data_IF_256487541242
#
_entry.id   IF_256487541242
#
_cell.length_a   1.000
_cell.length_b   1.000
_cell.length_c   1.000
_cell.angle_alpha   90.00
_cell.angle_beta   90.00
_cell.angle_gamma   90.00
#
_symmetry.space_group_name_H-M   'P 1'
#
loop_
_entity.id
_entity.type
_entity.pdbx_description
1 polymer ?
#
# COMPACT_ATOMS: atom_id res chain seq x y z
N UNK A 1 8.68 17.52 -15.20
CA UNK A 1 8.15 17.69 -14.44
C UNK A 1 6.79 16.53 -15.12
N UNK A 2 6.31 15.75 -14.22
CA UNK A 2 5.48 14.17 -14.68
C UNK A 2 3.87 15.13 -14.71
N UNK A 3 3.34 14.63 -15.90
CA UNK A 3 1.34 14.96 -14.97
C UNK A 3 1.48 14.97 -13.53
N UNK A 4 1.99 13.72 -12.74
CA UNK A 4 1.18 13.56 -11.29
C UNK A 4 2.26 14.93 -10.39
N UNK A 5 3.18 15.11 -10.60
CA UNK A 5 4.09 16.42 -10.23
C UNK A 5 3.45 17.46 -10.48
N UNK A 6 2.80 17.42 -11.69
CA UNK A 6 1.86 18.85 -12.02
C UNK A 6 0.57 18.82 -10.78
N UNK A 7 -0.21 17.58 -10.82
CA UNK A 7 -1.12 17.28 -10.39
C UNK A 7 -1.89 17.84 -8.55
N UNK A 8 -0.12 17.35 -7.95
CA UNK A 8 0.22 17.23 -7.05
C UNK A 8 0.53 19.18 -6.26
N UNK A 9 0.83 19.29 -6.91
CA UNK A 9 1.50 20.87 -7.30
C UNK A 9 -0.07 22.03 -6.87
N UNK A 10 -1.14 21.44 -8.08
CA UNK A 10 -2.37 22.09 -7.79
C UNK A 10 -2.64 21.91 -6.70
N UNK A 11 -2.70 20.42 -6.22
CA UNK A 11 -3.74 19.82 -4.46
C UNK A 11 -2.73 21.10 -4.18
N UNK A 12 -1.68 21.05 -3.79
CA UNK A 12 -0.64 21.37 -2.45
C UNK A 12 -1.08 23.21 -2.99
N UNK A 13 -1.21 23.78 -4.17
CA UNK A 13 -1.91 25.17 -4.14
C UNK A 13 -3.28 25.36 -3.74
N UNK A 14 -4.06 24.58 -3.90
CA UNK A 14 -6.03 24.77 -3.73
C UNK A 14 -5.86 24.13 -1.91
N UNK A 15 -4.81 23.41 -1.37
CA UNK A 15 -4.82 23.79 0.22
C UNK A 15 -4.44 24.57 0.39
N UNK A 16 -3.58 25.45 -0.44
CA UNK A 16 -2.66 26.43 0.23
C UNK A 16 -3.68 27.66 0.30
N UNK A 17 -4.74 27.78 -0.96
CA UNK A 17 -5.61 28.85 -0.80
C UNK A 17 -6.90 28.38 0.39
N UNK A 18 -7.16 27.26 0.32
CA UNK A 18 -8.41 26.57 0.89
C UNK A 18 -8.01 27.14 2.62
N UNK A 19 -6.70 26.85 3.16
CA UNK A 19 -6.55 26.88 4.55
C UNK A 19 -6.96 28.45 4.80
N UNK A 20 -6.81 29.40 4.42
CA UNK A 20 -7.41 30.78 4.14
C UNK A 20 -8.78 31.20 4.64
N UNK A 21 -9.45 30.28 4.09
CA UNK A 21 -10.99 30.15 4.31
C UNK A 21 -11.53 29.87 3.24
N UNK A 22 -12.94 29.22 3.26
CA UNK A 22 -13.53 28.80 1.84
C UNK A 22 -13.56 29.51 0.91
N UNK A 23 -13.53 29.14 -0.44
CA UNK A 23 -13.32 29.92 -1.85
C UNK A 23 -14.14 29.06 -2.86
N UNK A 24 -15.02 30.26 -3.39
CA UNK A 24 -15.40 30.12 -4.66
C UNK A 24 -14.57 29.09 -5.74
N UNK A 25 -15.66 28.34 -6.74
CA UNK A 25 -15.01 27.75 -8.09
C UNK A 25 -14.14 28.75 -8.77
N UNK A 26 -14.46 29.47 -9.07
CA UNK A 26 -13.90 30.38 -10.38
C UNK A 26 -12.31 31.31 -9.47
N UNK A 27 -12.76 31.64 -8.18
CA UNK A 27 -11.13 31.81 -7.43
C UNK A 27 -10.19 30.70 -7.62
N UNK A 28 -10.98 29.32 -7.20
CA UNK A 28 -9.66 28.48 -7.66
C UNK A 28 -9.26 28.10 -8.84
N UNK A 29 -10.31 28.30 -9.91
CA UNK A 29 -9.58 27.78 -11.27
C UNK A 29 -8.72 28.95 -11.73
N UNK A 30 -8.75 30.38 -11.11
CA UNK A 30 -7.61 31.27 -11.29
C UNK A 30 -6.15 31.23 -10.36
N UNK A 31 -6.58 30.86 -9.37
CA UNK A 31 -5.51 30.87 -8.23
C UNK A 31 -4.88 29.37 -8.46
N UNK A 32 -5.13 28.15 -8.73
CA UNK A 32 -4.81 27.22 -8.64
C UNK A 32 -4.72 27.08 -10.21
N UNK A 33 -5.30 26.83 -11.40
CA UNK A 33 -5.28 25.96 -12.69
C UNK A 33 -4.77 27.41 -13.52
N UNK A 34 -5.08 28.53 -12.93
CA UNK A 34 -4.43 29.43 -14.27
C UNK A 34 -5.76 29.68 -15.00
N UNK A 35 -6.34 29.69 -14.76
CA UNK A 35 -8.11 29.67 -15.75
C UNK A 35 -8.82 30.55 -15.75
N UNK A 36 -8.73 31.92 -16.81
CA UNK A 36 -9.40 32.78 -16.64
C UNK A 36 -10.52 32.82 -17.67
N UNK A 37 -11.36 31.43 -18.15
CA UNK A 37 -12.62 31.20 -19.08
C UNK A 37 -13.77 31.15 -18.71
N UNK A 38 -14.58 30.41 -19.80
CA UNK A 38 -15.87 30.33 -19.14
C UNK A 38 -16.13 29.45 -18.07
N UNK A 39 -16.99 30.03 -17.37
CA UNK A 39 -17.45 29.13 -16.02
C UNK A 39 -17.55 27.86 -15.95
N UNK A 40 -18.23 27.33 -17.03
CA UNK A 40 -18.48 26.13 -16.98
C UNK A 40 -17.41 24.75 -16.61
N UNK A 41 -16.05 25.12 -17.86
CA UNK A 41 -15.28 24.64 -17.98
C UNK A 41 -14.16 24.83 -17.06
N UNK A 42 -14.18 26.13 -16.10
CA UNK A 42 -13.16 25.85 -14.88
C UNK A 42 -13.39 25.40 -13.88
N UNK A 43 -15.18 25.42 -13.67
CA UNK A 43 -15.60 24.66 -12.61
C UNK A 43 -15.62 23.07 -12.63
N UNK A 44 -15.92 22.71 -14.03
CA UNK A 44 -15.54 21.09 -14.41
C UNK A 44 -13.50 20.81 -13.99
N UNK A 45 -12.97 21.63 -14.60
CA UNK A 45 -11.47 21.43 -14.10
C UNK A 45 -11.22 21.18 -12.81
N UNK A 46 -11.72 22.25 -11.84
CA UNK A 46 -11.44 22.32 -10.47
C UNK A 46 -12.50 21.03 -9.84
N UNK A 47 -13.48 21.08 -10.41
CA UNK A 47 -14.03 19.47 -9.96
C UNK A 47 -13.22 18.22 -10.09
N UNK A 48 -12.97 17.77 -11.35
CA UNK A 48 -11.64 17.08 -11.65
C UNK A 48 -10.34 17.05 -10.67
N UNK A 49 -9.98 18.22 -10.46
CA UNK A 49 -8.89 18.16 -9.07
C UNK A 49 -9.05 17.63 -7.84
N UNK A 50 -10.14 17.96 -7.27
CA UNK A 50 -10.28 18.11 -6.52
C UNK A 50 -12.00 17.55 -5.39
N UNK A 51 -12.64 16.76 -6.00
CA UNK A 51 -13.58 16.26 -6.37
C UNK A 51 -13.87 14.79 -5.13
N UNK A 52 -13.00 14.04 -5.59
CA UNK A 52 -12.76 12.97 -5.47
C UNK A 52 -11.62 12.69 -4.23
N UNK A 53 -10.93 13.69 -3.97
CA UNK A 53 -9.82 14.20 -2.73
C UNK A 53 -11.00 14.44 -1.51
N UNK A 54 -10.12 13.46 -0.26
CA UNK A 54 -11.11 13.63 0.62
C UNK A 54 -10.80 14.71 1.66
N UNK A 55 -9.57 15.23 1.38
CA UNK A 55 -9.38 16.36 2.02
C UNK A 55 -10.26 17.56 1.67
N UNK A 56 -10.96 17.82 0.52
CA UNK A 56 -11.71 19.16 0.14
C UNK A 56 -12.83 18.71 0.05
N UNK A 57 -13.94 19.32 0.19
CA UNK A 57 -15.56 19.66 -0.04
C UNK A 57 -15.89 20.82 -0.13
N UNK A 58 -16.91 20.74 -1.20
CA UNK A 58 -17.67 21.82 -1.89
C UNK A 58 -19.48 21.89 -1.40
N UNK A 59 -20.02 23.14 -1.12
CA UNK A 59 -21.28 23.15 -0.75
C UNK A 59 -22.15 23.41 -1.91
N UNK A 60 -23.78 23.83 -1.62
CA UNK A 60 -24.74 24.03 -2.60
C UNK A 60 -24.35 24.93 -3.44
N UNK A 61 -23.81 26.44 -2.98
CA UNK A 61 -22.81 27.49 -3.33
C UNK A 61 -22.23 27.25 -4.33
N UNK A 62 -21.30 26.57 -4.52
CA UNK A 62 -20.33 25.94 -5.20
C UNK A 62 -18.89 26.78 -4.41
N UNK A 63 -19.02 27.00 -3.10
CA UNK A 63 -18.11 27.55 -2.13
C UNK A 63 -16.87 25.84 -1.94
N UNK A 64 -15.71 26.10 -1.87
CA UNK A 64 -14.99 24.87 -1.52
C UNK A 64 -14.56 25.03 -0.36
N UNK A 65 -14.33 24.03 0.73
CA UNK A 65 -13.17 24.17 1.86
C UNK A 65 -12.69 22.94 2.08
N UNK A 66 -11.76 23.18 2.93
CA UNK A 66 -11.09 22.18 3.38
C UNK A 66 -12.39 21.43 4.52
N UNK A 67 -11.93 20.03 4.56
CA UNK A 67 -12.60 19.02 5.68
C UNK A 67 -11.86 19.30 7.03
N UNK A 68 -12.82 19.26 8.05
CA UNK A 68 -12.06 19.38 9.24
C UNK A 68 -11.11 18.82 9.47
N UNK A 69 -9.60 18.96 10.09
CA UNK A 69 -8.48 18.21 10.24
C UNK A 69 -7.44 17.86 8.86
N UNK A 70 -7.87 18.17 8.01
CA UNK A 70 -7.44 18.07 6.36
C UNK A 70 -6.45 18.55 6.41
N UNK A 71 -4.84 17.25 6.29
CA UNK A 71 -3.23 17.86 6.26
C UNK A 71 -3.23 18.07 4.49
N UNK A 72 -2.06 19.43 4.33
CA UNK A 72 -1.33 19.24 2.80
C UNK A 72 -1.01 18.15 2.23
N UNK A 73 -1.37 18.04 1.13
CA UNK A 73 -0.66 16.86 0.30
C UNK A 73 0.65 16.26 0.77
N UNK A 74 0.70 15.14 0.92
CA UNK A 74 1.82 14.16 1.10
C UNK A 74 3.20 14.09 0.14
N UNK A 75 3.78 13.14 0.49
CA UNK A 75 5.06 12.85 -0.33
C UNK A 75 4.05 12.26 -1.32
N UNK A 76 4.19 11.80 -2.78
CA UNK A 76 3.60 11.51 -3.75
C UNK A 76 4.07 9.49 -3.40
N UNK A 77 3.00 8.73 -3.61
CA UNK A 77 3.31 7.37 -3.62
C UNK A 77 4.52 6.99 -4.75
N UNK A 78 4.38 7.63 -5.49
CA UNK A 78 5.68 7.10 -6.82
C UNK A 78 7.03 7.53 -6.48
N UNK A 79 7.24 8.73 -5.27
CA UNK A 79 8.67 9.07 -4.56
C UNK A 79 8.73 8.12 -3.32
N UNK A 80 8.43 7.68 -2.71
CA UNK A 80 8.01 6.61 -1.27
C UNK A 80 9.44 5.63 -1.71
N UNK A 81 9.99 5.02 -0.58
CA UNK A 81 11.08 4.01 -0.31
C UNK A 81 10.05 3.01 -0.09
N UNK A 82 9.76 1.91 -0.54
CA UNK A 82 9.09 0.89 0.55
C UNK A 82 9.94 -0.05 0.84
N UNK A 83 9.89 -0.19 2.13
CA UNK A 83 10.31 -1.77 2.51
C UNK A 83 9.64 -2.58 2.66
N UNK A 84 9.88 -3.81 1.55
CA UNK A 84 8.48 -5.18 2.07
C UNK A 84 9.46 -5.86 2.29
N UNK A 85 8.82 -6.55 3.60
CA UNK A 85 9.35 -7.17 4.72
C UNK A 85 8.08 -8.27 4.46
N UNK A 86 9.36 -9.94 4.59
CA UNK A 86 8.52 -11.14 5.10
C UNK A 86 9.45 -11.62 6.38
N UNK A 87 8.99 -12.40 7.32
CA UNK A 87 9.81 -13.06 7.71
C UNK A 87 8.96 -14.69 8.17
N UNK A 88 9.75 -15.58 8.12
CA UNK A 88 9.85 -17.17 8.87
C UNK A 88 9.94 -16.93 10.48
N UNK A 89 9.77 -17.80 10.91
CA UNK A 89 9.79 -17.98 13.06
C UNK A 89 9.79 -19.45 13.12
N UNK A 90 10.10 -19.82 14.01
CA UNK A 90 10.55 -20.55 14.63
C UNK A 90 9.07 -21.41 14.92
N UNK A 91 8.36 -20.52 14.49
CA UNK A 91 6.18 -21.00 15.36
C UNK A 91 6.20 -20.41 16.45
N UNK A 92 4.93 -19.67 17.39
CA UNK A 92 4.85 -19.55 18.58
C UNK A 92 4.53 -17.86 18.45
N UNK A 93 5.32 -17.09 19.44
CA UNK A 93 4.82 -15.51 19.66
C UNK A 93 6.20 -15.30 20.11
N UNK A 94 7.40 -14.28 19.58
CA UNK A 94 8.23 -13.45 20.16
C UNK A 94 8.01 -13.28 21.89
N UNK A 95 7.26 -13.17 22.44
CA UNK A 95 7.16 -12.97 23.75
C UNK A 95 7.43 -14.22 24.63
N UNK A 96 6.99 -15.26 24.20
CA UNK A 96 7.07 -16.77 24.63
C UNK A 96 8.70 -16.83 24.21
N UNK A 97 9.85 -16.50 23.75
CA UNK A 97 10.82 -16.66 23.56
C UNK A 97 11.17 -17.23 21.61
N UNK A 98 9.87 -17.64 21.11
CA UNK A 98 10.10 -17.57 19.69
C UNK A 98 10.67 -16.86 19.28
N UNK A 99 11.74 -16.93 17.85
CA UNK A 99 12.67 -16.07 17.16
C UNK A 99 12.27 -15.93 15.76
N UNK A 100 12.83 -15.02 14.76
CA UNK A 100 12.94 -15.51 13.64
C UNK A 100 13.91 -16.40 12.98
N UNK A 101 13.72 -17.34 11.83
CA UNK A 101 14.29 -18.13 11.33
C UNK A 101 15.04 -17.76 9.80
N UNK A 102 14.03 -16.79 9.44
CA UNK A 102 14.55 -16.33 7.78
C UNK A 102 13.76 -14.62 7.85
N UNK A 103 14.40 -13.87 7.29
CA UNK A 103 14.23 -12.45 7.25
C UNK A 103 14.40 -12.24 5.89
N UNK A 104 13.25 -11.35 4.82
CA UNK A 104 13.78 -10.68 3.75
C UNK A 104 13.50 -9.52 3.55
N UNK A 105 13.99 -8.33 3.38
CA UNK A 105 13.28 -7.19 2.31
C UNK A 105 13.58 -6.80 1.46
N UNK A 106 12.98 -6.63 0.81
CA UNK A 106 12.46 -6.07 -0.65
C UNK A 106 12.39 -4.58 -0.87
N UNK A 107 13.36 -3.91 -1.04
CA UNK A 107 13.54 -2.40 -1.59
C UNK A 107 12.34 -2.25 -2.98
N UNK A 108 11.44 -1.29 -2.94
CA UNK A 108 10.83 -0.95 -3.89
C UNK A 108 10.92 0.85 -4.18
N UNK A 109 11.36 1.40 -5.21
CA UNK A 109 11.48 3.04 -5.61
C UNK A 109 11.05 3.27 -6.58
N UNK A 110 10.72 4.03 -6.94
CA UNK A 110 10.29 4.55 -8.45
C UNK A 110 9.65 3.18 -8.82
N UNK A 111 8.17 2.90 -8.74
CA UNK A 111 7.46 2.06 -9.29
C UNK A 111 8.12 0.35 -9.02
N UNK A 112 9.57 0.14 -9.05
CA UNK A 112 10.13 -0.75 -9.00
C UNK A 112 10.93 -1.12 -8.32
N UNK A 113 11.57 -2.97 -8.02
CA UNK A 113 11.94 -3.44 -7.24
C UNK A 113 13.26 -2.99 -7.45
N UNK A 114 14.40 -2.88 -6.75
CA UNK A 114 15.54 -2.07 -6.88
C UNK A 114 16.59 -3.03 -6.40
N UNK A 115 16.26 -3.64 -4.91
CA UNK A 115 17.53 -3.98 -4.31
C UNK A 115 16.18 -5.28 -3.30
N UNK A 116 16.97 -6.12 -2.56
CA UNK A 116 16.58 -7.09 -1.82
C UNK A 116 17.85 -7.71 -0.68
N UNK A 117 17.42 -7.85 0.55
CA UNK A 117 18.11 -8.85 1.17
C UNK A 117 17.63 -9.78 2.16
N UNK A 118 18.42 -11.06 1.74
CA UNK A 118 17.60 -11.92 2.34
C UNK A 118 18.23 -12.87 3.62
N UNK A 119 18.16 -13.74 4.27
CA UNK A 119 19.05 -14.15 5.12
C UNK A 119 17.94 -15.29 5.93
N UNK A 120 19.16 -16.80 6.48
CA UNK A 120 18.40 -17.26 7.09
C UNK A 120 18.93 -16.71 8.55
N UNK A 121 18.32 -17.08 9.64
CA UNK A 121 18.74 -16.63 10.97
C UNK A 121 18.89 -17.89 11.70
N UNK A 122 20.10 -17.84 12.50
CA UNK A 122 20.22 -19.30 13.54
C UNK A 122 19.25 -18.54 14.78
N UNK A 123 18.11 -19.30 15.30
CA UNK A 123 17.09 -18.50 16.22
C UNK A 123 17.77 -19.07 17.72
N UNK A 124 18.91 -19.69 17.94
CA UNK A 124 18.99 -20.21 19.44
C UNK A 124 18.15 -21.63 19.88
N UNK A 125 17.05 -21.70 18.98
CA UNK A 125 16.16 -22.80 18.96
C UNK A 125 15.90 -23.72 18.32
N UNK A 126 14.89 -24.64 18.76
CA UNK A 126 14.43 -25.70 17.51
C UNK A 126 13.58 -24.72 17.04
N UNK A 127 13.44 -25.25 15.60
CA UNK A 127 12.13 -24.49 15.02
C UNK A 127 10.49 -25.71 15.36
N UNK A 128 9.84 -25.06 15.70
CA UNK A 128 8.41 -26.02 15.79
C UNK A 128 8.46 -27.01 14.72
N UNK A 129 8.12 -28.34 14.58
CA UNK A 129 8.08 -29.48 13.47
C UNK A 129 6.70 -28.94 12.47
N UNK A 130 5.80 -28.62 13.13
CA UNK A 130 4.86 -27.91 11.89
C UNK A 130 5.46 -26.78 11.41
N UNK A 131 6.08 -26.09 11.90
CA UNK A 131 6.56 -24.82 11.18
C UNK A 131 7.60 -24.81 10.16
N UNK A 132 8.68 -26.18 10.46
CA UNK A 132 9.61 -26.77 9.51
C UNK A 132 8.80 -27.35 8.25
N UNK A 133 7.46 -27.86 8.66
CA UNK A 133 7.10 -28.80 7.48
C UNK A 133 6.66 -27.57 6.37
N UNK A 134 5.96 -26.74 7.05
CA UNK A 134 5.16 -25.39 6.43
C UNK A 134 6.43 -24.80 5.21
N UNK A 135 7.55 -24.21 5.99
CA UNK A 135 8.43 -23.48 5.43
C UNK A 135 9.68 -23.72 4.93
N UNK A 136 9.93 -25.23 5.12
CA UNK A 136 10.98 -25.97 4.50
C UNK A 136 12.95 -26.02 5.20
N UNK A 137 11.98 -24.87 6.77
CA UNK A 137 13.57 -24.67 6.88
C UNK A 137 13.54 -25.43 8.11
N UNK A 138 14.71 -26.06 8.02
CA UNK A 138 15.34 -27.30 8.68
C UNK A 138 16.24 -26.78 9.75
N UNK A 139 16.43 -27.06 11.30
CA UNK A 139 17.57 -27.10 12.25
C UNK A 139 18.78 -26.52 11.64
N UNK A 140 19.12 -28.10 11.02
CA UNK A 140 20.32 -28.13 10.15
C UNK A 140 20.89 -26.82 9.32
N UNK A 141 19.89 -26.42 8.60
CA UNK A 141 20.11 -25.17 7.90
C UNK A 141 20.19 -23.85 8.25
N UNK A 142 19.56 -23.99 9.61
CA UNK A 142 19.99 -22.40 10.19
C UNK A 142 21.21 -23.22 11.30
N UNK A 143 22.01 -24.05 11.10
CA UNK A 143 23.00 -24.39 12.27
C UNK A 143 24.67 -23.12 12.11
N UNK A 144 24.58 -23.51 10.50
CA UNK A 144 25.96 -21.97 10.09
C UNK A 144 24.75 -20.59 10.22
N UNK A 145 23.68 -20.31 9.98
CA UNK A 145 23.18 -19.16 9.84
C UNK A 145 23.92 -18.00 10.97
N UNK A 146 23.73 -16.84 10.38
CA UNK A 146 24.02 -15.99 11.02
C UNK A 146 22.74 -15.90 12.73
N UNK A 147 23.39 -15.04 13.96
CA UNK A 147 21.86 -14.53 14.71
C UNK A 147 21.37 -13.52 14.12
N UNK A 148 20.47 -13.36 14.69
CA UNK A 148 20.21 -11.63 14.37
C UNK A 148 20.53 -10.74 14.63
N UNK A 149 21.53 -10.46 15.39
CA UNK A 149 22.41 -9.77 16.43
C UNK A 149 23.07 -9.10 15.19
N UNK A 150 23.81 -10.50 14.64
CA UNK A 150 25.41 -9.95 13.52
C UNK A 150 24.28 -9.49 12.08
N UNK A 151 22.87 -9.58 12.02
CA UNK A 151 22.24 -9.10 10.76
C UNK A 151 21.54 -7.96 11.02
N UNK A 152 21.32 -7.81 12.61
CA UNK A 152 20.42 -6.41 13.07
C UNK A 152 20.35 -4.96 12.69
N UNK A 153 21.57 -4.37 12.48
CA UNK A 153 22.33 -3.09 11.63
C UNK A 153 21.59 -3.22 10.21
N UNK A 154 21.92 -4.36 9.64
CA UNK A 154 21.73 -4.32 8.17
C UNK A 154 20.01 -4.10 7.78
N UNK A 155 19.29 -4.64 8.60
CA UNK A 155 17.80 -5.19 8.47
C UNK A 155 17.49 -3.49 9.49
N UNK A 156 17.87 -2.76 10.29
CA UNK A 156 17.43 -1.51 10.52
C UNK A 156 17.98 -0.85 9.49
N UNK A 157 19.03 -0.12 8.96
CA UNK A 157 19.01 0.20 7.92
C UNK A 157 18.71 0.37 6.67
N UNK A 158 17.78 -1.40 6.57
CA UNK A 158 16.65 -1.26 5.56
C UNK A 158 15.29 -1.15 5.69
N UNK A 159 15.02 -0.76 6.85
CA UNK A 159 14.20 -0.61 6.69
C UNK A 159 13.57 1.19 7.46
N UNK A 160 14.78 1.30 8.38
CA UNK A 160 14.85 2.97 8.65
C UNK A 160 14.49 4.14 7.12
N UNK A 161 13.75 4.81 7.60
CA UNK A 161 13.61 6.31 6.22
C UNK A 161 12.77 5.47 5.23
N UNK A 162 12.18 4.37 5.37
CA UNK A 162 11.17 3.77 4.35
C UNK A 162 9.80 3.50 5.17
N UNK A 163 8.83 3.51 4.01
CA UNK A 163 7.75 2.85 4.18
C UNK A 163 7.23 0.99 4.64
N UNK A 164 7.75 0.61 5.72
CA UNK A 164 7.43 -0.99 6.21
C UNK A 164 5.98 -1.33 5.66
N UNK A 165 6.31 -2.38 4.89
CA UNK A 165 5.27 -2.91 3.81
C UNK A 165 5.16 -4.69 4.24
N UNK A 166 4.32 -5.30 4.39
CA UNK A 166 4.39 -6.70 4.59
C UNK A 166 2.34 -6.91 4.36
N UNK A 167 2.53 -8.54 4.24
CA UNK A 167 0.97 -8.94 3.80
C UNK A 167 0.56 -9.05 4.72
N UNK A 168 0.99 -8.98 5.88
CA UNK A 168 -0.01 -9.32 7.58
C UNK A 168 1.13 -8.28 8.42
N UNK A 169 1.48 -6.61 7.95
CA UNK A 169 2.29 -5.91 8.60
C UNK A 169 2.01 -5.72 10.30
N UNK A 170 1.09 -5.85 10.86
CA UNK A 170 1.08 -6.17 12.18
C UNK A 170 2.07 -7.43 12.86
N UNK A 171 1.74 -8.74 12.22
CA UNK A 171 2.73 -9.60 12.27
C UNK A 171 4.25 -9.71 12.27
N UNK A 172 4.45 -9.52 10.55
CA UNK A 172 6.09 -8.92 10.30
C UNK A 172 6.89 -7.77 11.00
N UNK A 173 6.09 -7.02 11.38
CA UNK A 173 6.79 -5.82 12.44
C UNK A 173 6.35 -6.21 13.63
N UNK A 174 5.52 -6.85 13.80
CA UNK A 174 6.01 -7.44 15.44
C UNK A 174 7.04 -8.05 15.69
N UNK A 175 7.55 -9.01 15.14
CA UNK A 175 9.03 -9.81 14.89
C UNK A 175 10.01 -8.78 14.72
N UNK A 176 9.97 -7.76 13.56
CA UNK A 176 11.15 -7.10 13.34
C UNK A 176 11.33 -5.88 15.06
N UNK A 177 10.44 -5.28 15.14
CA UNK A 177 10.41 -4.74 16.53
C UNK A 177 10.74 -5.52 17.34
N UNK A 178 10.13 -6.30 17.79
CA UNK A 178 10.77 -7.30 19.16
C UNK A 178 12.11 -7.57 18.84
N UNK A 179 12.81 -8.43 17.48
CA UNK A 179 14.42 -9.11 17.55
C UNK A 179 15.28 -7.45 17.47
N UNK A 180 14.86 -6.65 16.88
CA UNK A 180 15.56 -5.25 16.78
C UNK A 180 15.82 -4.63 17.93
N UNK A 181 14.79 -4.41 18.71
CA UNK A 181 14.58 -4.34 19.74
C UNK A 181 15.47 -5.08 20.91
N UNK A 182 15.56 -6.40 20.97
CA UNK A 182 16.29 -7.03 21.61
C UNK A 182 18.51 -6.86 21.44
N UNK A 183 18.29 -7.01 20.01
CA UNK A 183 19.53 -6.60 19.65
C UNK A 183 20.64 -5.40 19.30
N UNK A 184 19.59 -4.32 19.09
CA UNK A 184 20.16 -2.91 19.20
C UNK A 184 19.89 -2.17 20.32
N UNK A 185 18.78 -2.19 21.25
CA UNK A 185 18.05 -1.65 21.91
C UNK A 185 17.21 0.01 21.35
N UNK A 186 17.52 -0.36 20.25
CA UNK A 186 16.47 0.52 19.29
C UNK A 186 15.60 0.18 17.68
N UNK A 187 14.42 0.65 17.96
CA UNK A 187 13.61 0.66 16.52
C UNK A 187 12.94 1.63 16.12
N UNK A 188 13.45 1.72 14.48
CA UNK A 188 12.94 2.94 13.52
C UNK A 188 11.84 2.68 13.79
N UNK A 189 11.33 4.05 13.64
CA UNK A 189 9.99 4.39 13.45
C UNK A 189 9.76 4.65 12.15
N UNK A 190 8.73 3.33 11.66
CA UNK A 190 8.26 3.33 10.24
C UNK A 190 6.87 4.06 10.40
N UNK A 191 6.46 4.24 9.06
CA UNK A 191 4.93 4.52 8.43
C UNK A 191 4.76 3.12 7.60
N UNK A 192 3.56 2.73 8.22
CA UNK A 192 3.26 0.64 8.20
C UNK A 192 1.93 1.04 7.14
N UNK A 193 2.16 -0.39 5.97
CA UNK A 193 1.00 -0.60 4.58
C UNK A 193 0.73 -2.08 5.03
N UNK A 194 -0.36 -2.42 4.83
CA UNK A 194 -0.50 -3.40 5.08
C UNK A 194 -1.44 -3.90 3.31
N UNK A 195 -0.89 -5.25 2.92
CA UNK A 195 -1.61 -5.29 1.78
C UNK A 195 -2.67 -6.06 1.56
N UNK A 196 -2.95 -6.82 2.47
CA UNK A 196 -4.46 -7.32 2.92
C UNK A 196 -5.69 -6.00 3.24
N UNK A 197 -4.75 -5.41 3.99
CA UNK A 197 -5.56 -3.63 4.60
C UNK A 197 -5.87 -2.81 3.07
N UNK A 198 -4.77 -2.63 2.64
CA UNK A 198 -5.12 -1.63 1.25
C UNK A 198 -6.05 -2.74 0.42
N UNK A 199 -5.73 -3.91 -0.04
CA UNK A 199 -6.55 -5.08 -1.00
C UNK A 199 -8.21 -4.51 -0.32
N UNK A 200 -8.53 -5.06 0.89
CA UNK A 200 -10.06 -4.74 0.98
C UNK A 200 -10.49 -3.42 0.82
N UNK A 201 -9.57 -2.11 0.80
CA UNK A 201 -10.01 -0.81 0.02
C UNK A 201 -10.00 -0.15 -1.42
N UNK A 202 -8.80 -1.01 -2.08
CA UNK A 202 -9.05 -0.68 -3.59
C UNK A 202 -9.55 -1.71 -4.33
N UNK A 203 -9.73 -3.06 -3.60
CA UNK A 203 -10.13 -4.60 -4.62
C UNK A 203 -11.35 -4.73 -3.59
N UNK A 204 -12.64 -4.12 -3.30
CA UNK A 204 -13.78 -4.60 -2.47
C UNK A 204 -14.29 -5.86 -2.88
N UNK A 205 -13.95 -6.03 -4.11
CA UNK A 205 -14.51 -7.14 -4.99
C UNK A 205 -14.11 -8.66 -4.45
N UNK A 206 -12.32 -8.43 -4.16
CA UNK A 206 -11.77 -9.40 -3.53
C UNK A 206 -12.06 -9.89 -2.11
N UNK A 207 -13.00 -11.18 -1.91
CA UNK A 207 -13.34 -11.77 -0.59
C UNK A 207 -11.77 -12.40 0.47
N UNK A 208 -11.57 -12.98 -0.57
CA UNK A 208 -10.23 -13.70 0.45
C UNK A 208 -9.15 -12.94 -0.04
N UNK A 209 -7.92 -12.59 1.30
CA UNK A 209 -7.19 -12.00 0.42
C UNK A 209 -5.93 -12.60 1.50
N UNK A 210 -5.70 -13.94 1.62
CA UNK A 210 -4.32 -14.15 1.55
C UNK A 210 -3.46 -14.13 0.77
N UNK A 211 -1.87 -14.14 0.61
CA UNK A 211 -1.31 -14.08 -0.69
C UNK A 211 -1.26 -14.78 -1.74
N UNK A 212 -1.72 -15.90 -1.70
CA UNK A 212 -1.65 -16.82 -2.62
C UNK A 212 -3.39 -16.21 -4.07
N UNK A 213 -4.39 -15.64 -3.38
CA UNK A 213 -5.74 -15.12 -3.83
C UNK A 213 -5.22 -13.41 -4.28
N UNK A 214 -4.40 -13.26 -3.85
CA UNK A 214 -4.10 -12.05 -4.31
C UNK A 214 -3.07 -12.16 -5.47
N UNK A 215 -2.05 -12.72 -5.27
CA UNK A 215 -0.95 -13.55 -6.26
C UNK A 215 -1.84 -13.64 -7.55
N UNK A 216 -2.93 -14.58 -7.40
CA UNK A 216 -3.87 -15.43 -8.22
C UNK A 216 -4.62 -14.39 -9.20
N UNK A 217 -5.18 -12.82 -8.72
CA UNK A 217 -6.18 -12.14 -8.86
C UNK A 217 -5.36 -11.11 -9.79
N UNK A 218 -3.80 -11.05 -8.88
CA UNK A 218 -3.18 -9.91 -9.96
C UNK A 218 -2.19 -10.54 -11.02
N UNK A 219 -2.33 -11.87 -11.72
CA UNK A 219 -1.50 -12.74 -12.42
C UNK A 219 0.20 -12.81 -11.75
N UNK A 220 0.31 -13.08 -10.53
CA UNK A 220 2.02 -12.92 -9.86
C UNK A 220 2.36 -14.01 -9.26
N UNK A 221 3.38 -14.76 -9.91
CA UNK A 221 3.65 -16.19 -9.70
C UNK A 221 4.42 -16.09 -8.59
N UNK A 222 4.20 -16.84 -7.41
CA UNK A 222 5.01 -16.56 -5.72
C UNK A 222 6.23 -18.00 -6.60
N UNK A 223 7.40 -17.48 -6.13
CA UNK A 223 8.43 -18.31 -6.27
C UNK A 223 8.66 -19.27 -4.53
N UNK A 224 8.80 -20.13 -4.50
CA UNK A 224 9.13 -20.52 -3.32
C UNK A 224 8.24 -20.09 -2.09
N UNK A 225 7.14 -20.41 -2.39
CA UNK A 225 5.72 -19.70 -1.22
C UNK A 225 6.20 -20.42 -0.18
N UNK A 226 6.20 -19.76 1.28
CA UNK A 226 6.64 -19.75 2.29
C UNK A 226 8.20 -19.48 2.92
N UNK A 227 9.06 -19.21 1.66
CA UNK A 227 10.36 -18.73 1.82
C UNK A 227 10.27 -17.13 2.05
N UNK A 228 10.73 -16.42 3.19
CA UNK A 228 10.39 -15.48 3.25
C UNK A 228 10.95 -14.42 2.15
N UNK A 229 12.14 -14.50 1.32
CA UNK A 229 12.19 -13.77 0.02
C UNK A 229 11.30 -13.81 -1.29
N UNK A 230 10.54 -15.22 -1.12
CA UNK A 230 9.46 -15.42 -2.40
C UNK A 230 8.02 -14.73 -2.37
N UNK A 231 7.73 -14.84 -1.01
CA UNK A 231 6.49 -14.24 0.00
C UNK A 231 6.78 -12.34 -0.52
N UNK A 232 7.71 -11.79 -0.15
CA UNK A 232 8.18 -10.55 -0.10
C UNK A 232 8.21 -9.80 -1.56
N UNK A 233 8.67 -11.07 -2.25
CA UNK A 233 8.80 -10.35 -3.54
C UNK A 233 7.60 -10.09 -4.51
N UNK A 234 6.81 -11.84 -4.25
CA UNK A 234 5.21 -11.64 -4.60
C UNK A 234 4.68 -10.30 -3.40
N UNK A 235 4.67 -9.99 -2.63
CA UNK A 235 4.37 -9.26 -1.75
C UNK A 235 4.52 -7.57 -2.47
N UNK A 236 5.82 -7.48 -2.89
CA UNK A 236 6.20 -6.15 -3.60
C UNK A 236 5.70 -6.25 -5.02
N UNK A 237 5.26 -7.11 -5.75
CA UNK A 237 4.52 -7.16 -6.83
C UNK A 237 2.82 -6.50 -6.88
N UNK A 238 2.82 -7.31 -5.46
CA UNK A 238 1.44 -7.15 -5.25
C UNK A 238 1.38 -5.63 -4.68
N UNK A 239 2.08 -5.09 -4.19
CA UNK A 239 2.03 -3.50 -3.68
C UNK A 239 1.95 -2.57 -4.67
N UNK A 240 2.74 -2.63 -5.70
CA UNK A 240 2.85 -2.16 -7.12
C UNK A 240 1.36 -1.77 -7.60
N UNK A 241 1.20 -3.51 -7.91
CA UNK A 241 -0.39 -3.54 -8.54
C UNK A 241 -1.57 -2.53 -7.56
N UNK A 242 -1.44 -2.26 -6.39
CA UNK A 242 -2.57 -1.81 -5.23
C UNK A 242 -2.00 -0.21 -5.27
N UNK A 243 -0.79 0.29 -5.66
CA UNK A 243 0.17 1.32 -5.79
C UNK A 243 -0.53 1.87 -7.62
N UNK A 244 -0.60 1.59 -8.43
CA UNK A 244 -1.22 1.30 -9.80
C UNK A 244 -2.64 2.16 -9.35
N UNK A 245 -3.30 0.82 -8.91
CA UNK A 245 -4.94 1.22 -8.47
C UNK A 245 -5.05 2.21 -7.86
N UNK A 246 -4.44 2.63 -6.81
CA UNK A 246 -4.64 3.86 -6.15
C UNK A 246 -4.25 5.72 -6.51
N UNK A 247 -3.53 4.71 -7.89
CA UNK A 247 -3.11 6.63 -8.12
C UNK A 247 -4.36 6.30 -9.35
N UNK A 248 -4.62 5.41 -9.89
CA UNK A 248 -5.68 5.43 -11.17
C UNK A 248 -7.41 6.23 -10.26
N UNK A 249 -7.43 5.98 -8.73
CA UNK A 249 -8.53 6.50 -7.83
C UNK A 249 -8.54 7.79 -7.70
N UNK A 250 -7.15 8.67 -8.31
CA UNK A 250 -6.98 9.81 -7.65
C UNK A 250 -5.76 10.11 -6.00
N UNK A 251 -5.41 9.01 -5.93
CA UNK A 251 -5.03 8.79 -4.17
C UNK A 251 -3.80 8.97 -4.27
N UNK A 252 -2.93 10.18 -4.31
CA UNK A 252 -1.64 10.28 -4.60
C UNK A 252 -0.80 10.49 -3.00
N UNK A 253 -1.45 9.87 -2.27
CA UNK A 253 -0.17 10.28 -0.96
C UNK A 253 -1.04 9.19 0.17
N UNK A 254 -0.21 8.71 1.13
CA UNK A 254 0.07 7.61 2.23
C UNK A 254 -1.17 8.27 3.14
N UNK A 255 -1.32 9.54 3.50
CA UNK A 255 -2.72 9.80 4.36
C UNK A 255 -3.94 9.65 3.79
N UNK A 256 -4.06 9.87 2.38
CA UNK A 256 -5.45 9.87 1.35
C UNK A 256 -5.54 8.36 1.40
N UNK A 257 -4.05 7.34 0.79
CA UNK A 257 -4.19 5.92 0.65
C UNK A 257 -4.76 5.44 2.00
N UNK A 258 -4.65 5.55 3.66
CA UNK A 258 -4.95 5.14 4.60
C UNK A 258 -6.16 5.52 5.03
N UNK A 259 -6.78 6.65 4.29
CA UNK A 259 -8.30 7.43 4.75
C UNK A 259 -9.21 6.76 3.50
N UNK A 260 -8.79 6.17 2.29
CA UNK A 260 -9.53 5.93 1.42
C UNK A 260 -10.76 4.91 1.84
N UNK A 261 -11.97 5.07 1.72
CA UNK A 261 -13.09 3.99 1.89
C UNK A 261 -13.81 3.97 0.54
N UNK A 262 -14.06 2.56 0.11
CA UNK A 262 -14.45 2.55 -1.53
C UNK A 262 -15.81 2.92 -1.15
N UNK A 263 -16.56 3.64 -2.20
CA UNK A 263 -18.20 4.15 -1.92
C UNK A 263 -19.51 3.11 -2.21
N UNK A 264 -19.40 3.11 -1.36
CA UNK A 264 -20.65 1.44 -1.27
C UNK A 264 -21.57 1.95 -2.74
N UNK A 265 -20.99 1.12 -3.80
CA UNK A 265 -22.14 1.33 -4.84
C UNK A 265 -23.69 0.37 -4.45
N UNK A 266 -24.87 1.39 -4.62
CA UNK A 266 -26.35 1.67 -4.20
C UNK A 266 -26.66 0.24 -4.77
N UNK A 267 -26.91 -0.81 -4.13
CA UNK A 267 -27.11 -2.23 -4.77
C UNK A 267 -28.86 -1.60 -5.00
N UNK A 268 -28.88 -1.55 -6.69
CA UNK A 268 -29.77 -1.18 -7.14
C UNK A 268 -29.55 0.34 -8.45
N UNK A 269 -28.68 -0.45 -9.04
CA UNK A 269 -28.32 -0.11 -10.67
C UNK A 269 -28.23 -0.91 -11.55
N UNK A 270 -28.43 -2.28 -11.08
CA UNK A 270 -28.07 -3.23 -12.28
C UNK A 270 -29.53 -3.31 -13.44
N UNK A 271 -30.36 -2.99 -12.70
CA UNK A 271 -31.80 -3.26 -13.39
C UNK A 271 -31.48 -2.38 -14.91
N UNK A 272 -31.18 -1.20 -15.30
CA UNK A 272 -30.67 -0.08 -16.20
C UNK A 272 -29.98 -0.75 -17.57
N UNK A 273 -29.17 -1.23 -17.74
CA UNK A 273 -28.64 -2.25 -18.72
C UNK A 273 -29.30 -3.83 -19.43
N UNK A 274 -30.41 -4.25 -18.69
CA UNK A 274 -31.34 -5.11 -19.14
C UNK A 274 -32.55 -4.97 -20.38
N UNK A 275 -32.75 -3.68 -20.42
CA UNK A 275 -33.60 -2.93 -21.20
C UNK A 275 -33.32 -3.13 -23.11
N UNK A 276 -32.02 -3.06 -23.22
CA UNK A 276 -31.59 -2.30 -24.44
C UNK A 276 -31.63 -3.76 -25.38
N UNK A 277 -32.65 -3.98 -25.82
CA UNK A 277 -32.74 -5.46 -26.18
C UNK A 277 -31.33 -5.71 -27.54
N UNK A 278 -30.50 -6.46 -27.48
CA UNK A 278 -29.96 -7.02 -28.78
C UNK A 278 -30.28 -8.68 -28.54
N UNK A 279 -30.33 -9.47 -29.49
CA UNK A 279 -30.42 -10.56 -29.34
C UNK A 279 -29.25 -11.76 -29.16
N UNK A 280 -29.28 -12.91 -27.65
CA UNK A 280 -28.19 -13.47 -27.97
C UNK A 280 -28.16 -14.30 -29.33
N UNK A 281 -27.06 -14.31 -29.88
CA UNK A 281 -26.68 -15.87 -30.92
C UNK A 281 -26.31 -16.40 -30.55
N UNK A 282 -27.32 -17.87 -31.02
CA UNK A 282 -27.14 -19.54 -30.24
C UNK A 282 -25.79 -19.59 -30.64
N UNK A 283 -25.56 -20.75 -29.94
CA UNK A 283 -24.17 -21.63 -30.44
C UNK A 283 -24.98 -23.06 -30.73
N UNK A 284 -24.71 -22.70 -32.73
CA UNK A 284 -25.16 -24.41 -32.72
C UNK A 284 -24.03 -25.13 -32.53
N UNK A 285 -24.47 -26.46 -32.08
CA UNK A 285 -23.71 -27.43 -31.84
C UNK A 285 -23.70 -28.33 -33.15
N UNK A 286 -21.87 -28.31 -33.24
CA UNK A 286 -21.83 -29.72 -33.44
C UNK A 286 -19.96 -29.86 -33.56
#
# INVERSE_FOLDING_TARGET
MTPEDGRRSLLQLAWTVLRRGPAPTTHLAREVLGLNGHAGAAARAVFALLGDDPRFQVDADGRWSLRGGARPPGTPLSRLCYAVVDVETTGGRYETGHRITEVAVVEVRGGSVTDAFHTLVHPGRRVHPATARLTGISDDMLFDAPAFDEVAEEVFRRVAGRVFVAHNAKFDWGWIRAQLGDALGDVPEVQRLCTISLTRRLVPELHHRNLDALADYFDISIHQRHRAYGDALATARILLRLLDRAENLGIGDLHSLKRYRPRKTRRGQRDLFARSGLPRRSRTLV
#
